data_IF_937592101586
#
_entry.id   IF_937592101586
#
_cell.length_a   1.000
_cell.length_b   1.000
_cell.length_c   1.000
_cell.angle_alpha   90.00
_cell.angle_beta   90.00
_cell.angle_gamma   90.00
#
_symmetry.space_group_name_H-M   'P 1'
#
loop_
_entity.id
_entity.type
_entity.pdbx_description
1 polymer ?
#
# COMPACT_ATOMS: atom_id res chain seq x y z
N UNK A 1 2.60 17.76 -31.73
CA UNK A 1 3.47 17.34 -30.43
C UNK A 1 2.55 16.23 -29.46
N UNK A 2 3.80 15.60 -29.61
CA UNK A 2 3.98 14.37 -28.75
C UNK A 2 4.38 14.53 -27.49
N UNK A 3 3.98 13.54 -26.24
CA UNK A 3 3.76 13.60 -24.95
C UNK A 3 5.16 13.71 -24.26
N UNK A 4 6.50 12.84 -25.46
CA UNK A 4 7.70 13.07 -25.12
C UNK A 4 8.55 14.74 -25.67
N UNK A 5 7.66 15.41 -25.89
CA UNK A 5 8.16 16.20 -26.32
C UNK A 5 8.08 17.77 -24.95
N UNK A 6 7.78 16.97 -24.16
CA UNK A 6 7.54 17.82 -22.76
C UNK A 6 8.30 17.29 -21.94
N UNK A 7 9.36 18.55 -21.02
CA UNK A 7 10.15 18.71 -20.17
C UNK A 7 9.94 17.27 -18.52
N UNK A 8 10.80 16.66 -18.27
CA UNK A 8 10.31 15.61 -17.60
C UNK A 8 9.86 16.05 -15.72
N UNK A 9 9.81 17.54 -15.65
CA UNK A 9 9.03 17.87 -14.43
C UNK A 9 7.85 18.13 -14.84
N UNK A 10 7.14 18.90 -15.97
CA UNK A 10 5.89 19.10 -16.28
C UNK A 10 5.20 17.17 -16.85
N UNK A 11 6.11 16.41 -17.00
CA UNK A 11 5.77 15.22 -17.47
C UNK A 11 5.02 14.23 -15.86
N UNK A 12 6.05 14.87 -14.93
CA UNK A 12 5.97 14.46 -13.48
C UNK A 12 4.69 15.25 -12.58
N UNK A 13 4.86 16.44 -12.93
CA UNK A 13 3.53 17.15 -12.72
C UNK A 13 2.09 16.63 -13.17
N UNK A 14 2.15 16.34 -14.04
CA UNK A 14 0.74 15.74 -15.07
C UNK A 14 0.73 14.14 -13.99
N UNK A 15 1.79 13.32 -13.31
CA UNK A 15 1.79 11.73 -12.59
C UNK A 15 0.80 12.52 -11.13
N UNK A 16 0.96 13.54 -10.62
CA UNK A 16 -0.14 13.98 -9.64
C UNK A 16 -1.45 13.63 -9.38
N UNK A 17 -1.72 13.73 -10.46
CA UNK A 17 -3.40 13.51 -11.69
C UNK A 17 -3.61 11.94 -11.59
N UNK A 18 -3.06 11.20 -11.51
CA UNK A 18 -2.73 9.78 -12.14
C UNK A 18 -2.70 8.88 -10.58
N UNK A 19 -3.83 7.96 -10.38
CA UNK A 19 -3.63 6.76 -9.58
C UNK A 19 -2.44 5.95 -10.12
N UNK A 20 -2.28 5.27 -8.96
CA UNK A 20 -0.97 4.16 -9.50
C UNK A 20 -1.08 3.29 -10.72
N UNK A 21 -2.26 2.74 -11.30
CA UNK A 21 -2.07 2.10 -12.15
C UNK A 21 -2.18 2.78 -13.65
N UNK A 22 -2.21 4.14 -13.53
CA UNK A 22 -2.21 5.10 -14.77
C UNK A 22 -0.89 5.70 -14.87
N UNK A 23 -0.14 5.72 -13.67
CA UNK A 23 1.19 6.21 -13.53
C UNK A 23 2.21 4.78 -14.43
N UNK A 24 1.50 3.37 -13.60
CA UNK A 24 2.58 2.34 -14.89
C UNK A 24 2.00 2.12 -15.95
N UNK A 25 0.87 2.08 -16.23
CA UNK A 25 0.64 2.07 -17.66
C UNK A 25 1.22 3.36 -18.31
N UNK A 26 1.44 4.59 -17.68
CA UNK A 26 2.14 5.37 -18.65
C UNK A 26 2.98 5.03 -18.63
N UNK A 27 4.58 4.54 -17.71
CA UNK A 27 5.42 4.15 -17.51
C UNK A 27 5.62 3.34 -18.64
N UNK A 28 4.86 1.94 -18.56
CA UNK A 28 4.77 1.14 -19.79
C UNK A 28 4.57 1.74 -21.23
N UNK A 29 4.52 2.55 -21.46
CA UNK A 29 4.27 3.37 -23.22
C UNK A 29 5.77 3.23 -23.79
N UNK A 30 6.48 3.94 -23.07
CA UNK A 30 8.15 4.00 -23.69
C UNK A 30 8.96 4.36 -22.63
N UNK A 31 10.72 4.68 -23.38
CA UNK A 31 11.76 4.22 -21.89
C UNK A 31 11.55 5.81 -21.05
N UNK A 32 11.23 6.63 -22.08
CA UNK A 32 11.45 8.49 -21.79
C UNK A 32 10.39 7.93 -20.20
N UNK A 33 9.44 7.42 -20.58
CA UNK A 33 8.30 7.68 -19.70
C UNK A 33 8.04 6.33 -18.94
N UNK A 34 9.18 5.49 -18.47
CA UNK A 34 9.46 4.80 -17.82
C UNK A 34 11.20 5.62 -16.23
N UNK A 35 11.19 6.63 -17.63
CA UNK A 35 12.37 7.42 -16.21
C UNK A 35 11.40 8.02 -15.13
N UNK A 36 10.00 8.22 -15.46
CA UNK A 36 9.25 8.72 -14.45
C UNK A 36 9.03 7.88 -13.17
N UNK A 37 9.15 6.87 -13.09
CA UNK A 37 9.09 6.08 -12.44
C UNK A 37 10.54 5.61 -11.27
N UNK A 38 11.50 6.46 -11.77
CA UNK A 38 12.72 6.32 -11.38
C UNK A 38 12.38 7.79 -10.11
N UNK A 39 11.42 8.65 -10.57
CA UNK A 39 11.40 9.59 -9.24
C UNK A 39 10.47 9.07 -8.21
N UNK A 40 11.36 9.31 -6.70
CA UNK A 40 10.31 9.34 -5.57
C UNK A 40 9.07 10.19 -5.86
N UNK A 41 9.21 11.07 -6.22
CA UNK A 41 8.09 11.79 -6.06
C UNK A 41 7.01 11.71 -6.32
N UNK A 42 6.61 11.05 -8.47
CA UNK A 42 5.80 10.02 -7.86
C UNK A 42 4.65 9.24 -6.67
N UNK A 43 6.12 8.43 -6.59
CA UNK A 43 5.40 7.65 -5.71
C UNK A 43 5.00 7.94 -4.14
N UNK A 44 5.56 9.27 -3.50
CA UNK A 44 5.08 9.85 -2.48
C UNK A 44 3.87 10.19 -3.12
N UNK A 45 3.64 11.09 -4.04
CA UNK A 45 1.89 11.58 -4.67
C UNK A 45 1.18 10.21 -4.71
N UNK A 46 1.58 9.10 -5.06
CA UNK A 46 0.31 8.18 -5.00
C UNK A 46 0.09 7.77 -4.18
N UNK A 47 1.13 7.37 -3.03
CA UNK A 47 0.27 7.28 -1.82
C UNK A 47 -0.21 8.53 -0.49
N UNK A 48 -0.09 9.29 -1.00
CA UNK A 48 -0.59 10.57 -0.40
C UNK A 48 -2.27 10.43 -1.20
N UNK A 49 -2.27 10.58 -2.21
CA UNK A 49 -3.45 10.03 -3.37
C UNK A 49 -4.33 9.24 -2.65
N UNK A 50 -4.04 7.53 -1.91
CA UNK A 50 -4.96 6.86 -1.77
C UNK A 50 -4.93 7.10 0.06
N UNK A 51 -4.15 7.76 0.62
CA UNK A 51 -4.57 8.94 2.15
C UNK A 51 -5.63 9.35 1.94
N UNK A 52 -5.81 10.50 1.04
CA UNK A 52 -6.76 11.53 0.64
C UNK A 52 -7.83 11.29 0.09
N UNK A 53 -7.76 10.49 -1.23
CA UNK A 53 -8.74 10.46 -1.75
C UNK A 53 -9.60 8.98 -1.63
N UNK A 54 -8.97 7.83 -1.21
CA UNK A 54 -9.73 6.75 -0.90
C UNK A 54 -9.77 6.46 0.61
N UNK A 55 -9.36 7.35 1.16
CA UNK A 55 -9.57 7.52 2.73
C UNK A 55 -9.39 6.07 3.89
N UNK A 56 -7.92 5.97 2.76
CA UNK A 56 -7.40 4.74 3.32
C UNK A 56 -6.00 4.38 4.26
N UNK A 57 -5.65 3.85 5.34
CA UNK A 57 -4.51 4.03 5.54
C UNK A 57 -3.15 3.27 5.04
N UNK A 58 -2.23 3.87 5.41
CA UNK A 58 -1.13 2.82 4.47
C UNK A 58 -0.81 2.25 5.33
N UNK A 59 -0.10 0.78 4.19
CA UNK A 59 0.25 -0.39 4.80
C UNK A 59 1.97 -0.08 5.55
N UNK A 60 2.04 0.66 6.00
CA UNK A 60 3.36 1.29 6.41
C UNK A 60 3.31 1.45 8.77
N UNK A 61 3.79 1.24 9.20
CA UNK A 61 4.22 2.00 10.33
C UNK A 61 3.88 3.47 11.25
N UNK A 62 2.42 3.22 12.07
CA UNK A 62 2.15 4.60 12.23
C UNK A 62 3.37 5.53 12.37
N UNK A 63 3.32 6.66 12.26
CA UNK A 63 4.09 7.99 12.50
C UNK A 63 5.02 7.86 11.36
N UNK A 64 5.17 6.61 9.97
CA UNK A 64 6.28 6.74 9.39
C UNK A 64 6.17 8.28 8.36
N UNK A 65 7.10 8.55 8.51
CA UNK A 65 7.64 9.96 7.18
C UNK A 65 8.03 9.26 6.17
N UNK A 66 7.07 9.20 5.36
CA UNK A 66 7.22 8.78 3.41
C UNK A 66 7.87 9.67 2.76
N UNK A 67 8.30 10.77 3.36
CA UNK A 67 9.40 11.54 2.29
C UNK A 67 10.63 11.38 2.92
N UNK A 68 10.76 10.96 3.78
CA UNK A 68 12.39 10.36 3.80
C UNK A 68 12.30 8.97 3.21
N UNK A 69 11.56 7.86 2.46
CA UNK A 69 11.40 6.80 2.52
C UNK A 69 12.76 6.58 1.08
N UNK A 70 13.79 5.70 0.92
CA UNK A 70 14.23 5.11 -0.23
C UNK A 70 13.37 4.98 -1.32
N UNK A 71 13.31 5.63 -2.48
CA UNK A 71 12.52 4.93 -3.75
C UNK A 71 11.87 3.51 -3.56
N UNK A 72 12.89 2.51 -3.43
CA UNK A 72 12.52 0.97 -3.03
C UNK A 72 11.21 0.28 -2.68
N UNK A 73 11.68 1.61 -0.89
CA UNK A 73 10.99 1.35 0.01
C UNK A 73 9.21 1.95 -0.03
N UNK A 74 9.31 3.41 -0.59
CA UNK A 74 8.06 3.99 -1.58
C UNK A 74 7.27 3.14 -2.56
N UNK A 75 8.22 2.36 -3.07
CA UNK A 75 7.30 1.45 -4.53
C UNK A 75 7.04 0.12 -3.75
N UNK A 76 7.47 -0.53 -2.67
CA UNK A 76 6.74 -1.56 -2.15
C UNK A 76 5.70 -1.12 -1.43
N UNK A 77 5.98 -0.16 -0.40
CA UNK A 77 4.56 0.35 -0.16
C UNK A 77 3.28 0.62 -1.19
N UNK A 78 3.36 1.89 -1.91
CA UNK A 78 2.55 1.91 -2.74
C UNK A 78 2.09 0.94 -3.84
N UNK A 79 2.79 -0.70 -4.05
CA UNK A 79 1.88 -1.65 -4.96
C UNK A 79 1.61 -2.20 -3.68
N UNK A 80 1.42 -2.25 -2.41
CA UNK A 80 1.32 -3.18 -1.58
C UNK A 80 -0.40 -2.82 -1.07
N UNK A 81 -0.38 -1.13 -1.09
CA UNK A 81 -1.20 -0.51 -0.66
C UNK A 81 -2.27 -0.61 -1.99
N UNK A 82 -1.58 -0.56 -3.54
CA UNK A 82 -2.94 -0.69 -4.51
C UNK A 82 -3.07 -2.28 -4.16
N UNK A 83 -2.34 -3.23 -4.38
CA UNK A 83 -2.98 -4.71 -3.92
C UNK A 83 -3.83 -4.69 -3.09
N UNK A 84 -4.00 -4.04 -1.93
CA UNK A 84 -4.84 -4.15 -0.96
C UNK A 84 -6.37 -3.03 -1.33
N UNK A 85 -6.27 -2.19 -1.70
CA UNK A 85 -6.99 -1.16 -2.63
C UNK A 85 -8.04 -2.34 -3.55
N UNK A 86 -7.20 -2.58 -4.41
CA UNK A 86 -7.84 -3.21 -5.24
C UNK A 86 -8.47 -4.70 -4.81
N UNK A 87 -7.91 -5.58 -3.57
CA UNK A 87 -8.92 -6.03 -2.88
C UNK A 87 -10.08 -5.75 -2.12
N UNK A 88 -9.95 -4.39 -1.33
CA UNK A 88 -11.40 -4.11 -1.18
C UNK A 88 -12.20 -3.86 -2.14
N UNK A 89 -11.89 -3.71 -2.85
CA UNK A 89 -13.09 -3.18 -4.39
C UNK A 89 -13.60 -4.66 -5.01
N UNK A 90 -12.79 -6.07 -4.48
CA UNK A 90 -13.26 -7.05 -5.69
C UNK A 90 -14.46 -7.54 -4.66
N UNK A 91 -15.20 -7.83 -5.69
CA UNK A 91 -16.51 -8.97 -5.26
C UNK A 91 -16.11 -9.80 -4.83
N UNK A 92 -14.63 -10.88 -3.87
CA UNK A 92 -15.03 -11.48 -3.57
C UNK A 92 -13.11 -11.48 -3.54
N UNK A 93 -13.12 -10.46 -1.98
CA UNK A 93 -11.76 -10.30 -1.14
C UNK A 93 -11.20 -10.99 -0.70
N UNK A 94 -9.73 -11.19 -1.08
CA UNK A 94 -9.38 -12.17 -0.74
C UNK A 94 -7.99 -11.92 0.48
N UNK A 95 -8.28 -12.78 1.73
CA UNK A 95 -7.04 -12.65 2.48
C UNK A 95 -6.29 -13.21 2.55
N UNK A 96 -5.01 -12.37 2.30
CA UNK A 96 -3.44 -12.93 2.00
C UNK A 96 -2.74 -14.13 2.84
N UNK A 97 -3.11 -13.57 4.69
CA UNK A 97 -2.94 -14.66 5.48
C UNK A 97 -2.99 -14.27 6.77
N UNK A 98 -3.45 -15.05 7.67
CA UNK A 98 -3.89 -14.71 9.06
C UNK A 98 -2.67 -15.18 10.14
N UNK A 99 -2.44 -14.87 10.84
CA UNK A 99 -1.93 -15.75 12.00
C UNK A 99 -3.16 -15.46 13.27
N UNK A 100 -3.34 -16.83 13.63
CA UNK A 100 -3.82 -16.69 14.57
C UNK A 100 -2.96 -16.69 15.73
N UNK A 101 -3.61 -15.75 16.55
CA UNK A 101 -3.06 -15.20 18.09
C UNK A 101 -3.66 -15.91 18.78
N UNK A 102 -3.58 -16.99 19.51
CA UNK A 102 -3.93 -17.54 20.59
C UNK A 102 -3.88 -16.33 21.72
N UNK A 103 -4.84 -15.59 21.88
CA UNK A 103 -4.94 -14.48 23.65
C UNK A 103 -5.17 -15.55 24.42
N UNK A 104 -4.34 -15.72 25.64
CA UNK A 104 -4.13 -16.37 26.63
C UNK A 104 -5.33 -15.64 27.53
N UNK A 105 -6.13 -15.89 27.93
CA UNK A 105 -7.13 -15.19 28.63
C UNK A 105 -7.20 -15.03 30.25
N UNK A 106 -5.55 -15.29 30.08
CA UNK A 106 -5.45 -15.49 31.88
C UNK A 106 -5.31 -13.93 32.57
N UNK A 107 -4.84 -12.79 31.54
CA UNK A 107 -4.78 -11.20 32.12
C UNK A 107 -6.24 -10.65 32.12
N UNK A 108 -7.24 -10.95 31.61
CA UNK A 108 -8.57 -9.81 31.86
C UNK A 108 -9.74 -10.29 32.38
N UNK A 109 -9.91 -11.08 33.33
CA UNK A 109 -10.53 -11.12 34.83
C UNK A 109 -10.25 -11.50 35.61
N UNK A 110 -10.36 -10.83 37.21
CA UNK A 110 -10.47 -11.13 38.13
C UNK A 110 -12.00 -11.41 38.74
N UNK A 111 -12.79 -11.93 38.03
CA UNK A 111 -14.12 -11.86 38.65
C UNK A 111 -14.93 -13.16 37.66
N UNK A 112 -14.90 -14.24 38.24
CA UNK A 112 -15.70 -15.50 38.23
C UNK A 112 -16.13 -16.31 37.08
N UNK A 113 -15.27 -17.37 36.83
CA UNK A 113 -15.60 -18.79 36.03
C UNK A 113 -17.33 -19.06 35.03
N UNK A 114 -17.05 -18.62 34.02
CA UNK A 114 -18.02 -18.50 33.19
C UNK A 114 -17.06 -19.55 31.77
N UNK A 115 -17.55 -20.20 31.86
CA UNK A 115 -17.29 -21.45 30.34
C UNK A 115 -16.77 -21.60 29.14
N UNK A 116 -15.40 -21.50 29.31
CA UNK A 116 -14.32 -21.73 28.09
C UNK A 116 -14.43 -21.19 26.19
N UNK A 117 -15.12 -20.58 26.29
CA UNK A 117 -15.68 -20.14 24.64
C UNK A 117 -14.16 -19.44 24.45
N UNK A 118 -13.59 -20.17 23.53
CA UNK A 118 -12.57 -19.59 22.82
C UNK A 118 -12.65 -18.75 21.77
N UNK A 119 -12.29 -17.26 22.07
CA UNK A 119 -12.06 -16.21 20.80
C UNK A 119 -11.47 -16.31 19.80
N UNK A 120 -11.76 -16.47 18.73
CA UNK A 120 -10.43 -16.49 17.50
C UNK A 120 -10.48 -15.05 17.24
N UNK A 121 -9.43 -14.31 17.69
CA UNK A 121 -9.35 -12.85 16.87
C UNK A 121 -8.58 -13.84 15.59
N UNK A 122 -9.40 -13.46 14.12
CA UNK A 122 -8.36 -13.07 12.97
C UNK A 122 -7.86 -11.36 13.20
N UNK A 123 -6.20 -11.38 13.22
CA UNK A 123 -5.23 -9.93 12.98
C UNK A 123 -4.79 -10.29 11.89
N UNK A 124 -4.89 -9.70 10.56
CA UNK A 124 -4.29 -9.75 9.24
C UNK A 124 -2.50 -9.74 9.75
N UNK A 125 -1.90 -10.79 9.60
CA UNK A 125 -0.40 -10.77 9.41
C UNK A 125 -0.24 -10.13 7.87
N UNK A 126 0.45 -8.69 7.92
CA UNK A 126 1.29 -8.25 6.99
C UNK A 126 2.79 -9.02 7.04
N UNK A 127 2.77 -10.18 6.22
CA UNK A 127 4.03 -10.84 6.18
C UNK A 127 4.95 -10.02 5.21
N UNK A 128 6.46 -9.29 6.50
CA UNK A 128 7.52 -9.07 5.60
C UNK A 128 8.11 -10.09 4.43
N UNK A 129 7.84 -11.00 4.16
CA UNK A 129 8.58 -12.30 3.35
C UNK A 129 8.07 -12.77 2.08
N UNK A 130 7.92 -12.17 0.96
CA UNK A 130 7.77 -12.52 -0.35
C UNK A 130 7.86 -11.93 -1.54
N UNK A 131 9.26 -10.99 -1.81
CA UNK A 131 9.20 -10.43 -3.25
C UNK A 131 10.42 -10.90 -4.09
N UNK A 132 10.93 -11.79 -4.68
CA UNK A 132 11.67 -12.12 -5.20
C UNK A 132 11.04 -11.54 -6.46
N UNK A 133 11.38 -10.60 -7.18
CA UNK A 133 10.53 -9.79 -8.55
C UNK A 133 11.77 -9.17 -9.14
#
# INVERSE_FOLDING_TARGET
MSLTDFPLDVLLELTKEFDLPDALNLAATCTLCATVLLSPYLWIASLRRIEQVHNRPLPCAFGTDIVGLPLDALRKIAVHAYKLLKNWHSDAPRVASFRTIELDDSELYDGEVGDGGKIWHIIPIYSQHLWHI
#
